data_IF_080576450845
#
_entry.id   IF_080576450845
#
_cell.length_a   1.000
_cell.length_b   1.000
_cell.length_c   1.000
_cell.angle_alpha   90.00
_cell.angle_beta   90.00
_cell.angle_gamma   90.00
#
_symmetry.space_group_name_H-M   'P 1'
#
loop_
_entity.id
_entity.type
_entity.pdbx_description
1 polymer ?
#
# COMPACT_ATOMS: atom_id res chain seq x y z
N UNK A 1 -17.35 -6.66 19.87
CA UNK A 1 -16.58 -7.89 19.83
C UNK A 1 -15.26 -7.06 20.04
N UNK A 2 -14.16 -7.54 20.68
CA UNK A 2 -12.86 -6.49 21.13
C UNK A 2 -12.23 -7.01 19.82
N UNK A 3 -11.71 -5.93 18.80
CA UNK A 3 -10.89 -5.57 18.19
C UNK A 3 -9.59 -6.02 17.89
N UNK A 4 -9.17 -7.07 17.10
CA UNK A 4 -8.21 -7.93 16.66
C UNK A 4 -6.99 -6.57 16.79
N UNK A 5 -5.65 -7.34 17.24
CA UNK A 5 -4.68 -6.04 17.40
C UNK A 5 -3.81 -6.42 16.08
N UNK A 6 -2.92 -5.27 14.95
CA UNK A 6 -2.56 -5.67 13.90
C UNK A 6 -1.67 -4.67 13.93
N UNK A 7 -0.50 -4.59 12.77
CA UNK A 7 0.20 -3.75 12.27
C UNK A 7 -0.16 -3.47 10.96
N UNK A 8 0.44 -2.06 10.98
CA UNK A 8 0.55 -1.49 9.44
C UNK A 8 1.77 -1.59 8.88
N UNK A 9 2.03 -2.39 8.12
CA UNK A 9 3.22 -2.18 7.60
C UNK A 9 3.41 -1.23 6.20
N UNK A 10 4.34 -0.02 6.07
CA UNK A 10 4.16 0.95 5.20
C UNK A 10 5.87 1.20 4.61
N UNK A 11 5.23 1.49 3.15
CA UNK A 11 6.39 1.59 2.10
C UNK A 11 6.12 3.36 1.38
N UNK A 12 7.71 3.80 1.30
CA UNK A 12 7.17 5.05 0.38
C UNK A 12 7.20 5.12 -1.05
N UNK A 13 7.09 5.73 -1.65
CA UNK A 13 7.01 6.11 -3.08
C UNK A 13 8.84 6.13 -3.47
N UNK A 14 8.74 5.91 -4.61
CA UNK A 14 9.84 6.02 -5.73
C UNK A 14 10.43 7.21 -5.13
N UNK A 15 11.99 7.10 -4.61
CA UNK A 15 12.51 8.57 -4.62
C UNK A 15 12.28 9.25 -2.93
N UNK A 16 11.03 8.78 -2.44
CA UNK A 16 11.19 9.04 -0.82
C UNK A 16 11.63 7.91 0.07
N UNK A 17 11.29 8.49 1.43
CA UNK A 17 11.89 7.93 2.14
C UNK A 17 10.49 7.40 3.23
N UNK A 18 11.15 6.64 4.45
CA UNK A 18 10.00 6.37 5.55
C UNK A 18 9.37 7.43 6.49
N UNK A 19 10.00 8.49 5.83
CA UNK A 19 9.78 9.46 6.78
C UNK A 19 8.74 10.35 6.12
N UNK A 20 8.50 10.28 4.54
CA UNK A 20 7.33 10.32 3.78
C UNK A 20 5.80 10.98 4.80
N UNK A 21 5.58 12.50 4.40
CA UNK A 21 4.76 12.80 5.60
C UNK A 21 3.24 12.49 5.43
N UNK A 22 3.29 11.79 4.17
CA UNK A 22 1.66 10.93 4.44
C UNK A 22 2.20 9.38 5.08
N UNK A 23 3.23 8.62 5.26
CA UNK A 23 3.41 7.66 5.86
C UNK A 23 3.65 8.44 7.17
N UNK A 24 4.04 9.24 8.08
CA UNK A 24 3.92 9.87 9.17
C UNK A 24 2.76 9.89 9.65
N UNK A 25 1.66 10.65 9.00
CA UNK A 25 0.53 10.67 9.44
C UNK A 25 -0.52 9.86 9.83
N UNK A 26 0.01 8.50 8.26
CA UNK A 26 -1.02 7.07 8.76
C UNK A 26 -0.09 6.45 10.21
N UNK A 27 1.19 6.22 9.95
CA UNK A 27 1.56 5.83 11.33
C UNK A 27 0.99 6.59 12.69
N UNK A 28 0.93 7.69 12.95
CA UNK A 28 0.55 8.88 13.82
C UNK A 28 -0.77 8.09 14.53
N UNK A 29 -1.76 8.46 13.20
CA UNK A 29 -3.18 7.73 13.46
C UNK A 29 -3.22 6.36 13.20
N UNK A 30 -2.62 5.37 13.22
CA UNK A 30 -2.94 4.16 13.45
C UNK A 30 -2.13 3.60 14.92
N UNK A 31 -1.16 4.11 14.80
CA UNK A 31 -1.09 4.64 16.25
C UNK A 31 -2.14 4.80 17.54
N UNK A 32 -2.49 5.68 17.40
CA UNK A 32 -3.78 5.69 18.44
C UNK A 32 -4.58 5.14 18.06
N UNK A 33 -4.98 4.09 17.60
CA UNK A 33 -5.89 3.06 17.89
C UNK A 33 -5.38 1.92 18.59
N UNK A 34 -6.44 1.41 19.48
CA UNK A 34 -6.33 0.93 20.78
C UNK A 34 -5.40 -0.95 20.21
N UNK A 35 -4.54 -1.13 20.38
CA UNK A 35 -4.34 -2.66 19.65
C UNK A 35 -3.70 -2.66 18.40
N UNK A 36 -2.90 -1.49 17.76
CA UNK A 36 -2.87 -1.21 16.83
C UNK A 36 -1.08 -0.57 17.07
N UNK A 37 -0.28 -0.99 15.69
CA UNK A 37 0.79 -0.32 15.70
C UNK A 37 1.06 0.31 13.93
N UNK A 38 2.51 0.85 13.57
CA UNK A 38 2.62 0.97 12.60
C UNK A 38 3.66 0.70 12.42
N UNK A 39 4.53 0.37 11.36
CA UNK A 39 6.31 0.24 10.89
C UNK A 39 6.45 0.73 9.78
N UNK A 40 6.72 2.34 9.77
CA UNK A 40 7.07 2.60 8.86
C UNK A 40 9.01 2.31 8.17
N UNK A 41 8.78 1.34 6.86
CA UNK A 41 10.17 0.98 6.16
C UNK A 41 10.97 1.72 5.26
N UNK A 42 12.28 1.69 4.99
CA UNK A 42 12.94 2.03 4.01
C UNK A 42 13.25 1.26 2.85
N UNK A 43 12.90 1.04 1.89
CA UNK A 43 13.72 0.17 0.74
C UNK A 43 14.98 0.16 0.40
N UNK A 44 15.98 -0.89 0.31
CA UNK A 44 17.53 -1.32 0.44
C UNK A 44 18.10 0.52 -0.26
N UNK A 45 17.56 0.53 -1.20
CA UNK A 45 18.20 1.86 -2.34
C UNK A 45 18.40 3.32 -1.32
N UNK A 46 17.14 3.45 -0.28
CA UNK A 46 17.11 4.53 0.47
C UNK A 46 17.43 4.11 1.46
N UNK A 47 17.96 2.93 2.41
CA UNK A 47 19.03 2.71 3.21
C UNK A 47 20.31 3.27 3.25
N UNK A 48 20.88 2.55 1.35
CA UNK A 48 22.01 2.95 0.63
C UNK A 48 22.26 4.41 0.05
N UNK A 49 21.37 5.07 0.76
CA UNK A 49 21.68 6.51 0.29
C UNK A 49 20.91 6.82 -0.78
N UNK A 50 20.83 5.86 -2.16
CA UNK A 50 20.47 6.29 -3.36
C UNK A 50 19.23 6.81 -3.42
N UNK A 51 18.53 7.36 -4.56
CA UNK A 51 17.52 7.92 -5.11
C UNK A 51 16.77 7.27 -6.16
N UNK A 52 17.32 6.28 -6.71
CA UNK A 52 16.94 5.83 -7.71
C UNK A 52 16.69 4.31 -7.67
N UNK A 53 15.23 3.63 -7.20
CA UNK A 53 14.83 2.38 -6.74
C UNK A 53 15.87 1.68 -7.59
N UNK A 54 15.47 0.48 -7.14
CA UNK A 54 15.75 -1.25 -7.07
C UNK A 54 15.09 -1.64 -8.30
N UNK A 55 14.87 -2.93 -8.91
CA UNK A 55 14.61 -3.83 -9.54
C UNK A 55 13.32 -4.29 -8.52
N UNK A 56 12.10 -4.99 -8.83
CA UNK A 56 10.78 -5.10 -8.21
C UNK A 56 11.30 -6.54 -6.92
N UNK A 57 12.29 -7.15 -7.63
CA UNK A 57 12.53 -8.44 -6.81
C UNK A 57 12.77 -7.97 -5.47
N UNK A 58 14.23 -6.97 -5.85
CA UNK A 58 14.64 -6.43 -4.47
C UNK A 58 14.37 -6.01 -3.21
N UNK A 59 13.30 -5.00 -4.16
CA UNK A 59 11.84 -4.37 -2.86
C UNK A 59 11.19 -5.37 -2.47
N UNK A 60 10.43 -6.02 -3.78
CA UNK A 60 9.71 -7.23 -2.80
C UNK A 60 10.09 -8.16 -1.43
N UNK A 61 11.48 -8.55 -1.89
CA UNK A 61 12.29 -9.29 -0.86
C UNK A 61 12.59 -8.37 0.29
N UNK A 62 12.56 -7.41 0.16
CA UNK A 62 12.59 -6.14 1.61
C UNK A 62 11.43 -6.24 2.40
N UNK A 63 10.33 -6.12 1.84
CA UNK A 63 8.82 -6.13 2.38
C UNK A 63 8.80 -7.39 2.77
N UNK A 64 8.98 -9.07 2.33
CA UNK A 64 9.27 -10.40 3.42
C UNK A 64 10.44 -10.53 4.41
N UNK A 65 11.23 -9.59 4.54
CA UNK A 65 12.36 -9.67 5.60
C UNK A 65 11.70 -8.39 6.79
N UNK A 66 10.88 -7.26 6.17
CA UNK A 66 10.26 -6.71 7.54
C UNK A 66 9.05 -7.42 7.98
N UNK A 67 8.21 -8.01 6.94
CA UNK A 67 7.00 -9.21 7.51
C UNK A 67 7.42 -9.77 8.59
N UNK A 68 8.63 -10.87 8.33
CA UNK A 68 9.67 -11.16 9.26
C UNK A 68 9.71 -11.50 10.24
N UNK A 69 10.24 -9.95 10.43
CA UNK A 69 10.89 -9.07 11.73
C UNK A 69 9.50 -9.13 12.61
N UNK A 70 8.57 -9.09 11.70
CA UNK A 70 7.06 -8.24 12.07
C UNK A 70 6.41 -10.10 13.04
N UNK A 71 6.93 -10.63 13.01
CA UNK A 71 6.75 -11.96 12.93
C UNK A 71 5.27 -12.34 12.50
N UNK A 72 5.09 -13.45 12.50
CA UNK A 72 4.35 -14.84 12.00
C UNK A 72 2.47 -14.66 12.40
N UNK A 73 2.59 -14.23 14.08
CA UNK A 73 1.46 -14.08 15.25
C UNK A 73 0.53 -13.43 14.77
N UNK A 74 0.97 -11.72 14.16
CA UNK A 74 0.15 -10.98 13.80
C UNK A 74 -0.23 -10.67 12.57
N UNK A 75 -1.11 -10.17 12.77
CA UNK A 75 -2.06 -9.45 11.49
C UNK A 75 -1.25 -8.07 11.31
N UNK A 76 -1.19 -8.23 9.67
CA UNK A 76 -0.34 -6.81 9.17
C UNK A 76 -0.95 -6.62 7.64
N UNK A 77 -1.66 -5.50 8.12
CA UNK A 77 -1.70 -5.05 6.58
C UNK A 77 -0.21 -4.19 6.37
N UNK A 78 -0.71 -4.56 4.67
CA UNK A 78 0.39 -4.19 4.41
C UNK A 78 0.61 -2.95 3.33
N UNK A 79 0.83 -1.86 3.21
CA UNK A 79 1.03 -1.37 1.91
C UNK A 79 1.62 0.28 2.16
N UNK A 80 1.20 1.37 1.25
CA UNK A 80 2.25 2.42 1.65
C UNK A 80 1.89 3.12 0.43
N UNK A 81 2.71 4.49 -0.26
CA UNK A 81 2.72 5.10 -1.24
C UNK A 81 3.28 4.91 -2.26
N UNK A 82 2.21 4.96 -3.60
CA UNK A 82 2.13 5.11 -4.83
C UNK A 82 3.40 3.84 -4.80
N UNK A 83 4.63 3.44 -5.38
CA UNK A 83 5.28 2.46 -5.70
C UNK A 83 5.50 1.33 -4.31
N UNK A 84 5.38 1.95 -3.17
CA UNK A 84 5.83 1.33 -1.73
C UNK A 84 4.13 0.92 -2.06
N UNK A 85 3.25 1.00 -2.01
CA UNK A 85 1.73 0.23 -2.20
C UNK A 85 1.75 -0.90 -3.05
N UNK A 86 2.12 -0.58 -4.20
CA UNK A 86 2.41 -1.65 -5.37
C UNK A 86 2.84 -2.77 -4.96
N UNK A 87 4.05 -2.03 -5.04
CA UNK A 87 4.78 -3.58 -3.89
C UNK A 87 4.63 -4.52 -2.71
N UNK A 88 3.78 -3.77 -2.12
CA UNK A 88 3.50 -4.39 -1.03
C UNK A 88 2.24 -5.27 -1.47
N UNK A 89 1.44 -4.31 -2.72
CA UNK A 89 0.35 -5.36 -3.17
C UNK A 89 0.64 -6.92 -4.01
N UNK A 90 1.98 -6.67 -4.57
CA UNK A 90 2.49 -8.03 -5.42
C UNK A 90 3.10 -9.09 -4.26
N UNK A 91 3.69 -8.20 -3.20
CA UNK A 91 4.43 -9.22 -2.03
C UNK A 91 3.04 -10.43 -1.48
N UNK A 92 2.11 -9.49 -1.25
CA UNK A 92 0.75 -10.11 -0.80
C UNK A 92 0.03 -10.99 -2.27
N UNK A 93 0.20 -10.66 -3.20
CA UNK A 93 -0.19 -12.10 -4.35
C UNK A 93 0.58 -12.92 -4.23
N UNK A 94 1.57 -12.91 -4.14
CA UNK A 94 2.83 -13.72 -4.32
C UNK A 94 3.37 -13.74 -5.24
N UNK A 95 3.62 -12.73 -6.15
CA UNK A 95 4.31 -12.52 -7.96
C UNK A 95 5.70 -12.45 -7.42
N UNK A 96 6.35 -12.60 -6.83
CA UNK A 96 8.10 -12.87 -6.62
C UNK A 96 8.25 -14.50 -6.41
N UNK A 97 7.02 -15.16 -7.39
CA UNK A 97 6.82 -16.91 -7.33
C UNK A 97 7.05 -17.29 -5.91
N UNK A 98 6.88 -16.75 -4.70
CA UNK A 98 6.90 -17.32 -3.21
C UNK A 98 5.62 -17.39 -2.98
N UNK A 99 4.86 -18.21 -2.42
CA UNK A 99 3.55 -18.55 -1.55
C UNK A 99 3.53 -16.98 -0.61
N UNK A 100 1.94 -16.29 -0.99
CA UNK A 100 1.68 -14.96 -0.20
C UNK A 100 1.71 -15.02 0.74
N UNK A 101 2.45 -14.51 1.80
CA UNK A 101 2.72 -14.64 3.34
C UNK A 101 1.18 -14.50 3.82
N UNK A 102 0.90 -15.40 4.96
CA UNK A 102 0.07 -16.21 5.53
C UNK A 102 -0.51 -15.03 6.72
N UNK A 103 0.24 -14.59 7.19
CA UNK A 103 -0.09 -12.99 8.21
C UNK A 103 -0.39 -11.47 7.55
N UNK A 104 -0.44 -11.80 6.20
CA UNK A 104 -0.84 -10.27 5.28
C UNK A 104 -2.60 -10.51 5.49
N UNK A 105 -3.29 -9.57 6.01
CA UNK A 105 -4.98 -9.59 6.55
C UNK A 105 -5.26 -8.56 5.60
N UNK A 106 -4.38 -7.55 4.38
CA UNK A 106 -5.21 -6.63 3.79
C UNK A 106 -3.75 -5.65 3.29
N UNK A 107 -4.82 -5.41 2.27
CA UNK A 107 -3.24 -4.02 1.35
C UNK A 107 -4.40 -2.59 1.81
N UNK A 108 -3.63 -1.88 1.73
CA UNK A 108 -3.60 -0.12 1.68
C UNK A 108 -2.51 0.27 0.93
N UNK A 109 -3.13 1.11 -0.41
CA UNK A 109 -2.56 1.80 -1.87
C UNK A 109 -2.87 3.29 -1.48
N UNK A 110 -2.11 4.05 -1.57
CA UNK A 110 -2.32 5.70 -1.12
C UNK A 110 -1.69 5.96 -2.65
N UNK A 111 -2.26 6.23 -3.33
CA UNK A 111 -2.33 6.95 -4.95
C UNK A 111 -1.37 5.81 -5.80
N UNK A 112 -2.23 4.59 -5.81
CA UNK A 112 -1.53 3.73 -7.05
C UNK A 112 -1.23 3.59 -7.89
N UNK A 113 0.19 3.71 -8.45
CA UNK A 113 0.30 3.83 -9.71
C UNK A 113 -0.06 2.86 -10.71
N UNK A 114 -0.97 3.08 -11.71
CA UNK A 114 -1.43 2.03 -12.12
C UNK A 114 -0.41 2.26 -13.81
N UNK A 115 -0.36 3.12 -14.46
CA UNK A 115 0.30 3.30 -14.85
C UNK A 115 1.47 4.28 -14.89
N UNK A 116 2.59 4.58 -15.96
CA UNK A 116 3.21 5.79 -15.97
C UNK A 116 2.36 6.97 -16.62
N UNK A 117 2.65 8.28 -16.31
CA UNK A 117 1.87 9.30 -17.08
C UNK A 117 1.89 9.12 -18.25
N UNK A 118 0.63 9.37 -19.24
CA UNK A 118 0.55 9.25 -20.31
C UNK A 118 1.17 7.89 -21.43
N UNK A 119 1.45 7.18 -20.46
CA UNK A 119 2.00 5.64 -20.87
C UNK A 119 0.52 4.39 -20.68
N UNK A 120 -0.74 4.84 -20.97
CA UNK A 120 -1.45 3.81 -20.24
C UNK A 120 -1.52 2.28 -20.77
N UNK A 121 -0.91 2.44 -21.57
CA UNK A 121 -0.52 0.88 -22.28
C UNK A 121 0.25 -0.31 -21.68
N UNK A 122 1.10 0.46 -20.52
CA UNK A 122 1.73 0.28 -19.24
C UNK A 122 1.81 -0.11 -17.75
N UNK A 123 0.48 -0.83 -18.23
CA UNK A 123 -0.26 -1.71 -16.59
C UNK A 123 0.69 -1.84 -15.88
N UNK A 124 -0.01 -2.16 -14.65
CA UNK A 124 0.79 -2.51 -13.62
C UNK A 124 -0.14 -3.43 -12.78
N UNK A 125 -0.39 -4.37 -13.20
CA UNK A 125 -1.90 -5.03 -12.88
C UNK A 125 -1.53 -6.66 -13.00
N UNK A 126 -0.97 -7.14 -13.64
CA UNK A 126 -0.94 -8.34 -13.70
C UNK A 126 -1.02 -9.37 -12.63
N UNK A 127 -0.29 -8.93 -11.10
CA UNK A 127 -0.23 -9.79 -9.88
C UNK A 127 -2.20 -9.34 -9.22
N UNK A 128 -2.43 -8.18 -9.57
CA UNK A 128 -4.20 -8.10 -9.24
C UNK A 128 -4.76 -9.81 -9.24
N UNK A 129 -5.08 -10.42 -9.63
CA UNK A 129 -5.68 -11.63 -10.28
C UNK A 129 -5.44 -12.53 -8.91
N UNK A 130 -4.17 -12.27 -8.30
CA UNK A 130 -4.11 -13.19 -7.29
C UNK A 130 -4.05 -13.15 -6.01
N UNK A 131 -4.21 -11.59 -5.74
CA UNK A 131 -4.64 -10.91 -4.56
C UNK A 131 -5.99 -11.58 -3.90
N UNK A 132 -5.79 -12.28 -2.58
CA UNK A 132 -7.36 -12.98 -2.25
C UNK A 132 -7.79 -12.02 -0.67
N UNK A 133 -6.53 -11.14 0.08
CA UNK A 133 -7.04 -10.37 1.04
C UNK A 133 -7.83 -8.94 0.44
N UNK A 134 -8.29 -8.99 1.45
CA UNK A 134 -9.06 -7.23 1.31
C UNK A 134 -8.11 -6.33 0.45
N UNK A 135 -8.81 -5.03 0.01
CA UNK A 135 -7.60 -4.18 -0.41
C UNK A 135 -8.57 -2.44 -0.43
N UNK A 136 -7.70 -1.79 0.30
CA UNK A 136 -8.36 -0.65 0.12
C UNK A 136 -7.17 0.28 -0.86
N UNK A 137 -7.80 0.82 -1.41
CA UNK A 137 -7.38 1.93 -2.62
C UNK A 137 -7.50 3.06 -2.07
N UNK A 138 -6.91 4.19 -2.22
CA UNK A 138 -7.17 5.63 -1.64
C UNK A 138 -6.26 6.60 -2.96
N UNK A 139 -7.26 6.76 -3.66
CA UNK A 139 -6.81 7.44 -5.05
C UNK A 139 -7.38 9.22 -5.30
N UNK A 140 -6.67 9.81 -6.08
CA UNK A 140 -6.91 11.22 -6.01
C UNK A 140 -7.84 10.99 -7.18
N UNK A 141 -8.85 12.00 -7.80
CA UNK A 141 -10.00 11.61 -8.87
C UNK A 141 -9.13 12.13 -10.07
N UNK A 142 -8.10 13.35 -9.80
CA UNK A 142 -6.92 13.48 -10.78
C UNK A 142 -5.68 13.03 -10.88
N UNK A 143 -5.81 12.07 -10.16
CA UNK A 143 -4.28 11.27 -10.44
C UNK A 143 -3.84 10.93 -11.84
N UNK A 144 -2.74 11.31 -12.32
CA UNK A 144 -2.47 10.65 -13.76
C UNK A 144 -1.83 9.30 -14.05
N UNK A 145 -1.91 8.89 -12.80
CA UNK A 145 -1.00 7.13 -13.00
C UNK A 145 -2.53 6.65 -13.06
N UNK A 146 -3.16 6.93 -13.02
CA UNK A 146 -4.37 5.89 -13.01
C UNK A 146 -5.81 6.83 -12.71
N UNK A 147 -6.79 7.25 -13.64
CA UNK A 147 -7.98 7.55 -13.53
C UNK A 147 -9.05 6.64 -12.16
N UNK A 148 -9.75 6.94 -11.81
CA UNK A 148 -11.26 6.13 -11.32
C UNK A 148 -11.56 5.33 -11.75
N UNK A 149 -12.01 5.73 -13.63
CA UNK A 149 -13.00 4.81 -13.87
C UNK A 149 -11.58 3.53 -14.63
N UNK A 150 -10.40 3.75 -14.96
CA UNK A 150 -9.26 2.87 -15.27
C UNK A 150 -8.88 1.96 -13.72
N UNK A 151 -8.56 2.54 -12.70
CA UNK A 151 -8.47 1.83 -11.30
C UNK A 151 -9.53 0.87 -11.23
N UNK A 152 -11.05 1.51 -11.09
CA UNK A 152 -12.73 0.65 -10.70
C UNK A 152 -11.86 -1.03 -12.19
N UNK A 153 -11.88 -0.32 -13.28
CA UNK A 153 -11.94 -1.78 -13.91
C UNK A 153 -10.85 -2.27 -13.75
N UNK A 154 -9.46 -2.03 -13.58
CA UNK A 154 -8.94 -3.12 -13.38
C UNK A 154 -8.84 -3.69 -11.95
N UNK A 155 -9.34 -3.46 -10.66
CA UNK A 155 -9.72 -3.94 -9.54
C UNK A 155 -10.87 -4.73 -9.73
N UNK A 156 -11.58 -5.03 -10.75
CA UNK A 156 -12.90 -5.94 -11.17
C UNK A 156 -12.10 -7.24 -11.31
N UNK A 157 -10.28 -7.20 -11.69
CA UNK A 157 -9.69 -9.00 -11.38
C UNK A 157 -9.08 -8.90 -9.96
N UNK A 158 -9.22 -8.37 -9.13
CA UNK A 158 -8.73 -8.77 -7.85
C UNK A 158 -10.08 -9.55 -7.30
N UNK A 159 -8.86 -11.09 -7.10
CA UNK A 159 -10.49 -12.42 -5.97
C UNK A 159 -10.71 -11.74 -4.99
N UNK A 160 -10.11 -11.21 -3.71
CA UNK A 160 -10.58 -10.39 -2.57
C UNK A 160 -11.70 -9.29 -2.62
N UNK A 161 -11.93 -9.10 -1.84
CA UNK A 161 -12.55 -7.89 -1.32
C UNK A 161 -12.21 -6.53 -1.82
N UNK A 162 -12.80 -5.49 -2.85
CA UNK A 162 -12.15 -4.30 -3.30
C UNK A 162 -12.69 -3.28 -1.91
N UNK A 163 -12.06 -1.90 -1.85
CA UNK A 163 -12.88 -0.71 -1.56
C UNK A 163 -12.29 0.25 -2.34
N UNK A 164 -12.99 1.43 -2.27
CA UNK A 164 -12.26 2.62 -2.84
C UNK A 164 -12.59 3.42 -2.33
N UNK A 165 -11.55 4.57 -2.15
CA UNK A 165 -11.89 5.75 -1.36
C UNK A 165 -11.34 6.54 -2.48
N UNK A 166 -11.89 7.44 -3.08
CA UNK A 166 -12.11 8.48 -4.36
C UNK A 166 -11.86 10.26 -3.36
N UNK A 167 -10.17 10.54 -3.60
CA UNK A 167 -10.06 11.83 -2.69
C UNK A 167 -10.28 12.93 -3.96
N UNK A 168 -11.58 14.16 -3.67
CA UNK A 168 -11.65 14.84 -4.75
C UNK A 168 -10.91 15.76 -5.11
N UNK A 169 -11.03 16.29 -6.50
CA UNK A 169 -10.17 17.04 -6.94
C UNK A 169 -8.62 17.04 -6.84
N UNK A 170 -8.27 15.49 -6.07
CA UNK A 170 -6.37 15.27 -5.98
C UNK A 170 -5.44 14.74 -7.14
N UNK A 171 -4.86 15.30 -7.34
CA UNK A 171 -3.43 14.37 -7.95
C UNK A 171 -2.65 13.22 -7.02
N UNK A 172 -1.68 12.89 -8.19
CA UNK A 172 -0.83 11.76 -7.71
C UNK A 172 -0.61 12.16 -6.00
N UNK A 173 0.38 13.49 -5.59
CA UNK A 173 0.33 14.00 -4.00
C UNK A 173 -0.15 13.80 -3.15
N UNK A 174 -1.48 13.80 -3.39
CA UNK A 174 -2.77 13.93 -2.49
C UNK A 174 -2.96 15.46 -1.70
N UNK A 175 -2.29 16.42 -2.54
CA UNK A 175 -2.16 17.55 -1.37
C UNK A 175 -2.80 17.83 -0.43
N UNK A 176 -2.59 18.06 0.65
CA UNK A 176 -3.78 18.69 1.49
C UNK A 176 -4.57 17.75 2.14
N UNK A 177 -4.60 16.46 2.02
CA UNK A 177 -6.16 15.03 1.95
C UNK A 177 -5.26 14.03 3.26
N UNK A 178 -4.17 14.85 4.03
CA UNK A 178 -3.37 13.74 5.03
C UNK A 178 -4.53 13.35 5.59
N UNK A 179 -5.53 14.52 6.18
CA UNK A 179 -6.28 14.02 7.47
C UNK A 179 -7.49 13.06 6.86
N UNK A 180 -8.24 12.83 5.65
CA UNK A 180 -9.18 12.34 5.11
C UNK A 180 -8.38 11.31 4.99
N UNK A 181 -6.93 10.96 4.21
CA UNK A 181 -6.30 9.53 4.33
C UNK A 181 -6.76 8.83 5.11
N UNK A 182 -5.37 9.46 6.48
CA UNK A 182 -5.44 8.76 7.57
C UNK A 182 -6.67 8.45 8.24
N UNK A 183 -8.30 9.03 7.89
CA UNK A 183 -9.18 8.81 8.45
C UNK A 183 -10.16 7.34 7.68
N UNK A 184 -10.04 7.30 6.86
CA UNK A 184 -10.32 6.51 5.87
C UNK A 184 -9.56 4.96 5.77
N UNK A 185 -8.10 4.99 5.92
CA UNK A 185 -7.30 4.11 6.04
C UNK A 185 -7.76 3.63 7.57
N UNK A 186 -8.01 4.23 8.78
CA UNK A 186 -8.04 4.48 10.20
C UNK A 186 -9.37 3.58 10.53
N UNK A 187 -10.49 3.53 9.93
CA UNK A 187 -11.95 3.60 9.69
C UNK A 187 -12.06 1.83 9.28
N UNK A 188 -11.33 1.40 8.01
CA UNK A 188 -11.48 0.11 7.18
C UNK A 188 -10.75 -0.68 7.85
N UNK A 189 -9.38 -0.14 8.66
CA UNK A 189 -8.22 -1.22 9.42
C UNK A 189 -9.15 -1.85 10.75
N UNK A 190 -10.06 -0.92 11.23
CA UNK A 190 -10.76 -1.23 12.27
C UNK A 190 -12.17 -2.71 12.10
N UNK A 191 -12.19 -2.39 10.29
CA UNK A 191 -13.37 -3.26 9.80
C UNK A 191 -12.70 -4.79 9.24
N UNK A 192 -11.28 -4.84 9.37
CA UNK A 192 -11.11 -5.95 8.92
C UNK A 192 -10.91 -7.45 10.21
#
# INVERSE_FOLDING_TARGET
>A
MAQKPGVVLLYPGAGASRDQTTLVNIDAAVTALKGWSAVRADFPYRKAGRRAPDRPPVLMNSVREELAAIGGRKRVVVGGRSMGGRICSMVAAGADDLAPPTQVAGIVTVAYPLHPPGRPDRLRVEHMPSVTVPWLFVQGTKDRFGSPEELTEWAKTVTGPVTHHWVENRGHDLKGADAEVCRVITDWITEL
#
